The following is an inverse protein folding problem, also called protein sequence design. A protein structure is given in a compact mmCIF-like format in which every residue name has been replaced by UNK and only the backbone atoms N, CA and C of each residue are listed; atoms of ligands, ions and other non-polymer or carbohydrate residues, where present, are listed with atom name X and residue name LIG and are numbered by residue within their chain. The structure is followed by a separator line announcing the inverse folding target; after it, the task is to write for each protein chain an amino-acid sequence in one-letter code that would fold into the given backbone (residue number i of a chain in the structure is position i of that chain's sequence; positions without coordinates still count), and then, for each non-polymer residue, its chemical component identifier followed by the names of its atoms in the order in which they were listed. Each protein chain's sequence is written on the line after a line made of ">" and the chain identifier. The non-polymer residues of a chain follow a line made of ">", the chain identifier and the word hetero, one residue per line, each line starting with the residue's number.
data_IF_767661996636
#
_entry.id   IF_767661996636
#
_cell.length_a   1.000
_cell.length_b   1.000
_cell.length_c   1.000
_cell.angle_alpha   90.00
_cell.angle_beta   90.00
_cell.angle_gamma   90.00
#
_symmetry.space_group_name_H-M   'P 1'
#
loop_
_entity.id
_entity.type
_entity.pdbx_description
1 polymer ?
#
# COMPACT_ATOMS: atom_id res chain seq x y z
N UNK A 1 35.26 15.88 4.60
CA UNK A 1 33.70 15.93 5.08
C UNK A 1 32.56 15.57 4.20
N UNK A 2 32.63 13.94 4.06
CA UNK A 2 31.71 13.05 3.70
C UNK A 2 30.91 12.44 4.73
N UNK A 3 30.94 12.99 6.19
CA UNK A 3 30.55 12.55 7.12
C UNK A 3 28.88 12.90 7.76
N UNK A 4 28.69 14.32 7.71
CA UNK A 4 27.82 15.26 7.87
C UNK A 4 26.63 14.94 7.07
N UNK A 5 26.29 14.41 5.69
CA UNK A 5 25.58 14.47 4.80
C UNK A 5 24.66 13.29 4.77
N UNK A 6 24.91 12.23 5.74
CA UNK A 6 24.20 10.96 5.75
C UNK A 6 23.38 10.86 7.18
N UNK A 7 23.52 11.92 8.14
CA UNK A 7 22.86 11.77 9.10
C UNK A 7 21.54 12.89 9.00
N UNK A 8 21.64 13.88 7.78
CA UNK A 8 20.62 14.52 7.85
C UNK A 8 19.97 13.53 6.95
N UNK A 9 20.22 12.57 6.25
CA UNK A 9 19.39 11.50 5.41
C UNK A 9 18.79 11.05 5.99
N UNK A 10 19.11 10.09 7.13
CA UNK A 10 18.84 9.08 7.86
C UNK A 10 17.49 9.32 8.72
N UNK A 11 17.76 10.85 9.30
CA UNK A 11 16.50 11.76 10.06
C UNK A 11 15.40 11.73 9.64
N UNK A 12 15.72 12.28 8.01
CA UNK A 12 14.62 12.76 7.13
C UNK A 12 13.83 11.13 7.03
N UNK A 13 14.57 10.09 6.75
CA UNK A 13 13.82 8.60 6.39
C UNK A 13 13.45 8.34 7.83
N UNK A 14 13.74 8.12 9.10
CA UNK A 14 13.10 7.89 10.04
C UNK A 14 11.74 8.79 10.37
N UNK A 15 11.42 10.03 10.19
CA UNK A 15 10.41 11.04 10.09
C UNK A 15 10.08 10.50 9.02
N UNK A 16 9.87 10.46 8.38
CA UNK A 16 9.21 9.91 7.22
C UNK A 16 8.12 8.31 6.99
N UNK A 17 9.14 7.55 7.65
CA UNK A 17 7.98 6.35 8.33
C UNK A 17 8.01 5.97 9.35
N UNK A 18 8.09 7.21 10.32
CA UNK A 18 7.05 7.37 11.58
C UNK A 18 5.64 8.07 10.76
N UNK A 19 5.94 8.92 10.40
CA UNK A 19 5.07 9.65 9.57
C UNK A 19 3.96 8.95 8.90
N UNK A 20 4.47 7.96 7.65
CA UNK A 20 3.29 7.26 7.07
C UNK A 20 3.09 5.99 7.98
N UNK A 21 3.56 5.88 9.17
CA UNK A 21 2.68 4.80 10.00
C UNK A 21 1.86 5.81 10.56
N UNK A 22 1.34 6.38 11.15
CA UNK A 22 0.57 7.97 11.48
C UNK A 22 -0.18 8.11 10.33
N UNK A 23 -0.07 8.78 9.03
CA UNK A 23 -0.80 8.67 8.09
C UNK A 23 -1.65 8.14 7.55
N UNK A 24 -1.13 7.00 7.36
CA UNK A 24 -2.00 6.03 6.76
C UNK A 24 -3.50 5.64 7.14
N UNK A 25 -3.69 5.24 8.49
CA UNK A 25 -4.87 5.36 9.07
C UNK A 25 -6.30 6.61 8.85
N UNK A 26 -4.88 7.88 9.20
CA UNK A 26 -5.96 9.10 8.75
C UNK A 26 -6.86 9.28 7.57
N UNK A 27 -5.61 9.26 6.67
CA UNK A 27 -6.15 9.44 5.35
C UNK A 27 -6.65 8.12 4.02
N UNK A 28 -6.87 6.90 4.87
CA UNK A 28 -7.32 5.87 4.41
C UNK A 28 -8.93 5.67 4.52
N UNK A 29 -9.29 6.15 3.51
CA UNK A 29 -10.70 6.07 3.30
C UNK A 29 -11.23 4.72 3.44
N UNK A 30 -12.15 4.27 3.94
CA UNK A 30 -12.53 2.92 4.09
C UNK A 30 -13.93 3.09 3.55
N UNK A 31 -14.33 1.97 2.54
CA UNK A 31 -15.50 1.54 1.84
C UNK A 31 -16.49 1.39 2.80
N UNK A 32 -17.40 2.62 3.20
CA UNK A 32 -18.12 2.55 4.29
C UNK A 32 -19.04 1.73 3.85
N UNK A 33 -19.40 0.45 4.81
CA UNK A 33 -20.13 -0.88 4.30
C UNK A 33 -21.31 -0.73 5.27
N UNK A 34 -22.08 -1.34 4.46
CA UNK A 34 -23.96 -2.00 5.17
C UNK A 34 -24.93 -0.80 5.17
N UNK A 35 -24.55 0.21 6.76
CA UNK A 35 -25.45 1.41 6.85
C UNK A 35 -25.45 2.34 5.68
N UNK A 36 -24.40 3.10 4.99
CA UNK A 36 -24.08 3.88 4.43
C UNK A 36 -24.31 3.54 2.71
N UNK A 37 -24.56 2.67 1.98
CA UNK A 37 -24.40 2.46 0.40
C UNK A 37 -23.26 3.45 0.04
N UNK A 38 -22.32 2.58 0.14
CA UNK A 38 -21.41 2.91 -1.63
C UNK A 38 -20.31 3.80 -1.18
N UNK A 39 -19.65 4.26 0.08
CA UNK A 39 -19.11 5.82 0.26
C UNK A 39 -17.64 5.63 0.81
N UNK A 40 -16.55 5.19 0.31
CA UNK A 40 -15.16 5.98 0.68
C UNK A 40 -15.34 6.87 1.39
N UNK A 41 -16.57 7.41 2.34
CA UNK A 41 -16.37 8.81 2.58
C UNK A 41 -16.05 9.26 4.25
N UNK A 42 -15.91 7.73 4.69
CA UNK A 42 -15.88 7.91 6.16
C UNK A 42 -14.04 8.00 6.86
N UNK A 43 -13.72 9.08 7.16
CA UNK A 43 -12.38 8.71 7.93
C UNK A 43 -12.17 7.59 8.58
N UNK A 44 -11.66 6.50 8.60
CA UNK A 44 -10.86 5.33 9.15
C UNK A 44 -11.57 5.47 11.04
N UNK A 45 -11.05 7.16 11.35
CA UNK A 45 -11.09 6.97 12.54
C UNK A 45 -12.31 7.35 12.68
N UNK A 46 -12.97 7.74 12.19
CA UNK A 46 -14.68 8.40 12.13
C UNK A 46 -15.34 6.86 12.43
N UNK A 47 -14.38 6.04 11.30
CA UNK A 47 -15.69 4.42 11.55
C UNK A 47 -15.45 3.65 12.51
N UNK A 48 -13.77 3.45 13.21
CA UNK A 48 -13.76 2.84 14.93
C UNK A 48 -14.43 3.46 15.63
N UNK A 49 -14.95 4.97 15.62
CA UNK A 49 -16.11 5.17 16.61
C UNK A 49 -17.51 4.68 16.59
N UNK A 50 -17.87 4.94 14.84
CA UNK A 50 -19.65 4.21 14.90
C UNK A 50 -18.91 2.80 14.95
N UNK A 51 -17.92 1.88 15.05
CA UNK A 51 -17.70 0.27 15.42
C UNK A 51 -17.96 -0.26 16.78
N UNK A 52 -17.22 0.94 17.61
CA UNK A 52 -16.96 0.94 19.47
C UNK A 52 -18.70 1.50 19.58
N UNK A 53 -19.38 1.76 18.78
CA UNK A 53 -20.51 1.95 19.15
C UNK A 53 -21.88 0.76 18.68
N UNK A 54 -21.85 0.05 18.14
CA UNK A 54 -22.52 -0.85 17.08
C UNK A 54 -21.62 -1.78 16.96
N UNK A 55 -21.11 -3.07 17.26
CA UNK A 55 -20.59 -4.02 17.08
C UNK A 55 -21.14 -4.53 15.87
N UNK A 56 -22.31 -4.78 15.98
CA UNK A 56 -23.22 -5.58 14.90
C UNK A 56 -23.06 -4.66 13.50
N UNK A 57 -22.43 -3.92 13.28
CA UNK A 57 -21.63 -2.92 11.70
C UNK A 57 -20.98 -4.11 10.93
N UNK A 58 -20.44 -4.63 11.55
CA UNK A 58 -18.91 -5.85 11.29
C UNK A 58 -19.76 -7.16 10.18
N UNK A 59 -21.03 -7.19 10.95
CA UNK A 59 -21.95 -8.43 10.77
C UNK A 59 -22.69 -8.13 9.42
N UNK A 60 -23.50 -6.82 9.30
CA UNK A 60 -23.99 -5.67 7.98
C UNK A 60 -22.60 -5.72 7.20
N UNK A 61 -21.22 -5.21 7.36
CA UNK A 61 -20.17 -5.05 6.31
C UNK A 61 -19.80 -6.66 5.67
N UNK A 62 -20.09 -7.65 6.72
CA UNK A 62 -19.29 -8.20 5.80
C UNK A 62 -20.16 -8.96 5.11
N UNK A 63 -22.07 -9.30 5.40
CA UNK A 63 -23.00 -9.34 4.24
C UNK A 63 -22.79 -8.75 3.40
N UNK A 64 -22.38 -7.82 2.92
CA UNK A 64 -22.78 -6.52 2.13
C UNK A 64 -21.21 -6.94 1.17
N UNK A 65 -19.95 -6.83 1.95
CA UNK A 65 -19.08 -6.76 1.14
C UNK A 65 -18.81 -8.10 0.18
N UNK A 66 -19.51 -9.40 1.16
CA UNK A 66 -18.94 -10.86 0.21
C UNK A 66 -19.98 -11.20 -0.98
N UNK A 67 -20.81 -9.98 -1.02
CA UNK A 67 -21.76 -10.07 -2.15
C UNK A 67 -21.12 -9.71 -3.46
N UNK A 68 -20.23 -8.58 -3.25
CA UNK A 68 -19.01 -7.50 -4.42
C UNK A 68 -18.10 -8.36 -4.66
N UNK A 69 -17.95 -8.33 -6.10
CA UNK A 69 -16.98 -9.13 -6.96
C UNK A 69 -15.63 -8.65 -6.31
N UNK A 70 -15.38 -7.15 -5.86
CA UNK A 70 -13.73 -6.70 -5.52
C UNK A 70 -13.66 -7.47 -4.42
N UNK A 71 -14.53 -8.08 -3.33
CA UNK A 71 -14.34 -8.86 -1.84
C UNK A 71 -13.16 -10.03 -2.19
N UNK A 72 -13.06 -11.07 -3.18
CA UNK A 72 -12.17 -11.80 -3.25
C UNK A 72 -10.63 -11.11 -3.51
N UNK A 73 -10.73 -10.18 -4.29
CA UNK A 73 -9.33 -9.20 -4.42
C UNK A 73 -8.61 -8.90 -3.14
N UNK A 74 -9.60 -7.80 -2.06
CA UNK A 74 -9.59 -7.85 -0.64
C UNK A 74 -9.09 -8.47 0.24
N UNK A 75 -9.55 -10.16 -0.09
CA UNK A 75 -9.28 -10.91 0.59
C UNK A 75 -7.71 -11.67 0.40
N UNK A 76 -7.37 -11.80 -1.15
CA UNK A 76 -6.52 -12.19 -1.48
C UNK A 76 -5.11 -11.37 -1.16
N UNK A 77 -5.13 -9.98 -1.17
CA UNK A 77 -4.21 -8.81 -0.62
C UNK A 77 -4.27 -9.02 0.90
N UNK A 78 -5.58 -9.04 1.42
CA UNK A 78 -5.15 -9.26 3.10
C UNK A 78 -4.20 -10.50 3.03
N UNK A 79 -4.31 -11.52 2.51
CA UNK A 79 -4.11 -12.55 3.22
C UNK A 79 -2.55 -12.40 2.62
N UNK A 80 -2.10 -12.04 1.87
CA UNK A 80 -0.64 -11.26 1.22
C UNK A 80 0.17 -10.66 1.77
N UNK A 81 -0.97 -9.75 2.52
CA UNK A 81 -0.32 -8.74 3.73
C UNK A 81 -0.06 -9.55 4.87
N UNK A 82 -1.01 -9.95 5.56
CA UNK A 82 -0.39 -10.97 6.53
C UNK A 82 0.57 -11.86 6.59
N UNK A 83 0.66 -12.50 5.76
CA UNK A 83 1.65 -13.46 4.90
C UNK A 83 3.29 -12.92 5.42
N UNK A 84 3.16 -11.18 4.20
CA UNK A 84 4.20 -10.87 4.25
C UNK A 84 4.61 -9.77 5.77
N UNK A 85 3.89 -9.67 6.44
CA UNK A 85 3.91 -9.25 7.65
C UNK A 85 4.16 -9.81 8.65
N UNK A 86 3.59 -10.68 8.91
CA UNK A 86 4.11 -11.92 9.46
C UNK A 86 5.95 -12.27 9.57
N UNK A 87 6.75 -12.56 8.31
CA UNK A 87 7.59 -12.95 7.65
C UNK A 87 8.49 -12.11 8.14
N UNK A 88 7.81 -10.52 7.82
CA UNK A 88 8.51 -9.69 8.06
C UNK A 88 9.36 -9.35 10.08
N UNK A 89 8.20 -9.12 10.41
CA UNK A 89 8.28 -9.93 12.02
C UNK A 89 8.95 -10.83 12.70
N UNK A 90 8.83 -11.76 12.01
CA UNK A 90 10.06 -13.29 12.29
C UNK A 90 11.59 -12.92 12.23
N UNK A 91 11.65 -11.81 11.08
CA UNK A 91 12.83 -11.71 10.12
C UNK A 91 13.39 -10.10 9.89
N UNK A 92 12.78 -9.38 11.33
CA UNK A 92 13.55 -8.14 11.05
C UNK A 92 14.72 -7.30 11.15
N UNK A 93 15.90 -8.50 11.89
CA UNK A 93 17.13 -8.75 11.92
C UNK A 93 17.80 -8.37 11.34
N UNK A 94 17.61 -8.77 9.90
CA UNK A 94 18.65 -8.63 9.05
C UNK A 94 17.77 -8.15 7.66
N UNK A 95 18.42 -8.00 6.66
CA UNK A 95 18.00 -8.15 4.90
C UNK A 95 17.32 -9.68 5.03
N UNK A 96 15.90 -9.38 4.68
CA UNK A 96 14.82 -10.32 4.10
C UNK A 96 15.25 -10.42 2.71
N UNK A 97 15.71 -11.68 2.41
CA UNK A 97 15.97 -12.15 1.11
C UNK A 97 14.99 -13.77 0.22
N UNK A 98 14.34 -13.74 1.60
CA UNK A 98 13.19 -15.24 1.55
C UNK A 98 11.99 -14.91 1.57
N UNK A 99 11.23 -16.33 1.45
CA UNK A 99 9.63 -16.21 1.40
C UNK A 99 9.36 -15.37 0.17
N UNK A 100 8.52 -14.48 0.81
CA UNK A 100 7.70 -13.45 -0.53
C UNK A 100 8.85 -12.62 -0.93
N UNK A 101 9.83 -12.17 -0.26
CA UNK A 101 10.51 -11.13 -0.64
C UNK A 101 12.01 -11.80 -1.77
N UNK A 102 11.47 -13.05 -1.97
CA UNK A 102 12.32 -13.97 -2.64
C UNK A 102 11.92 -13.23 -4.06
N UNK A 103 10.84 -12.89 -4.28
CA UNK A 103 10.13 -12.77 -5.50
C UNK A 103 10.10 -11.31 -6.23
N UNK A 104 9.38 -10.70 -5.01
CA UNK A 104 8.97 -9.47 -4.89
C UNK A 104 9.62 -8.49 -3.54
N UNK A 105 10.39 -7.28 -3.83
CA UNK A 105 10.93 -6.17 -3.20
C UNK A 105 9.90 -5.95 -1.82
N UNK A 106 8.84 -4.93 -2.44
CA UNK A 106 7.61 -4.63 -1.87
C UNK A 106 6.15 -4.73 -1.77
N UNK A 107 6.73 -6.53 -0.77
CA UNK A 107 5.32 -7.53 -1.43
C UNK A 107 4.12 -7.01 -0.70
N UNK A 108 4.36 -6.31 0.66
CA UNK A 108 3.57 -5.23 1.82
C UNK A 108 2.88 -4.15 0.54
N UNK A 109 3.20 -3.31 -0.22
CA UNK A 109 2.92 -2.42 -0.88
C UNK A 109 2.30 -2.49 -2.21
N UNK A 110 2.77 -3.91 -2.51
CA UNK A 110 1.71 -4.72 -3.66
C UNK A 110 0.30 -5.35 -2.84
N UNK A 111 0.39 -6.06 -1.60
CA UNK A 111 -0.70 -6.23 -1.25
C UNK A 111 -1.46 -5.10 -0.75
N UNK A 112 -1.59 -3.84 -0.45
CA UNK A 112 -2.15 -3.00 -0.14
C UNK A 112 -2.68 -2.04 -1.43
N UNK A 113 -1.96 -2.35 -2.57
CA UNK A 113 -2.64 -1.84 -3.93
C UNK A 113 -3.65 -3.00 -4.66
N UNK A 114 -3.31 -4.15 -4.06
CA UNK A 114 -4.22 -5.39 -4.61
C UNK A 114 -5.99 -5.20 -3.36
N UNK A 115 -5.49 -4.36 -2.24
CA UNK A 115 -6.51 -4.65 -1.31
C UNK A 115 -7.67 -2.72 -1.73
N UNK A 116 -6.45 -2.23 -1.77
CA UNK A 116 -7.59 -0.71 -2.35
C UNK A 116 -7.99 -0.83 -3.51
N UNK A 117 -7.64 -1.06 -4.82
CA UNK A 117 -8.30 -1.91 -6.13
C UNK A 117 -9.33 -3.08 -5.38
N UNK A 118 -9.66 -3.62 -4.92
CA UNK A 118 -10.65 -4.22 -4.78
C UNK A 118 -11.70 -3.68 -4.35
N UNK A 119 -11.31 -2.58 -2.92
CA UNK A 119 -12.12 -1.65 -2.82
C UNK A 119 -12.95 -0.79 -3.66
N UNK A 120 -11.90 -0.20 -4.87
CA UNK A 120 -12.28 0.40 -5.45
C UNK A 120 -13.60 -0.06 -6.32
N UNK A 121 -13.05 -1.88 -6.88
CA UNK A 121 -14.18 -2.48 -7.58
C UNK A 121 -15.47 -2.31 -6.91
N UNK A 122 -15.07 -2.53 -5.33
CA UNK A 122 -16.55 -2.70 -4.39
C UNK A 122 -17.05 -1.53 -4.80
N UNK A 123 -16.51 -0.10 -5.01
CA UNK A 123 -17.05 0.98 -5.32
C UNK A 123 -18.12 1.45 -6.16
N UNK A 124 -17.46 0.58 -7.47
CA UNK A 124 -18.09 0.70 -9.01
C UNK A 124 -19.00 0.07 -8.73
N UNK A 125 -19.39 -0.91 -7.73
CA UNK A 125 -20.78 -1.97 -7.76
C UNK A 125 -21.73 -1.39 -6.78
N UNK A 126 -21.64 -0.32 -5.82
CA UNK A 126 -22.13 0.66 -5.51
C UNK A 126 -22.81 1.63 -5.97
N UNK A 127 -24.38 2.39 -4.56
CA UNK A 127 -24.63 3.16 -5.58
C UNK A 127 -25.39 4.01 -3.81
N UNK A 128 -25.16 4.94 -3.59
CA UNK A 128 -24.99 5.88 -4.70
C UNK A 128 -23.30 6.45 -4.04
N UNK A 129 -22.55 6.59 -5.15
CA UNK A 129 -21.02 7.23 -4.74
C UNK A 129 -21.41 8.45 -4.34
N UNK A 130 -20.18 9.27 -3.71
CA UNK A 130 -20.02 10.74 -3.30
C UNK A 130 -19.46 11.00 -4.16
N UNK A 131 -20.43 12.43 -4.69
CA UNK A 131 -19.92 13.27 -5.36
C UNK A 131 -18.76 14.33 -4.91
N UNK A 132 -17.99 14.10 -5.46
CA UNK A 132 -16.61 15.07 -5.13
C UNK A 132 -17.14 16.26 -6.06
N UNK A 133 -17.59 17.89 -5.70
CA UNK A 133 -17.92 18.66 -6.30
C UNK A 133 -16.76 19.51 -6.68
N UNK A 134 -15.64 18.34 -7.61
CA UNK A 134 -14.79 18.96 -8.65
C UNK A 134 -14.97 19.09 -9.44
N UNK A 135 -15.34 20.07 -10.26
CA UNK A 135 -15.04 20.12 -11.73
C UNK A 135 -16.30 19.92 -12.97
N UNK A 136 -16.90 19.19 -11.97
CA UNK A 136 -18.05 18.08 -12.98
C UNK A 136 -17.72 16.72 -13.54
N UNK A 137 -16.97 16.94 -12.66
CA UNK A 137 -16.05 15.05 -12.48
C UNK A 137 -17.38 14.21 -12.01
N UNK A 138 -17.87 12.80 -12.25
CA UNK A 138 -17.94 11.65 -11.82
C UNK A 138 -17.82 11.16 -10.67
N UNK A 139 -18.33 11.12 -9.45
CA UNK A 139 -17.98 10.46 -8.21
C UNK A 139 -16.75 9.78 -8.33
N UNK A 140 -17.52 8.48 -9.49
CA UNK A 140 -17.01 7.21 -9.92
C UNK A 140 -15.48 7.60 -10.39
N UNK A 141 -15.41 8.62 -11.36
CA UNK A 141 -13.81 8.88 -12.19
C UNK A 141 -13.13 9.59 -11.09
N UNK A 142 -13.50 10.08 -10.07
CA UNK A 142 -12.89 10.82 -9.31
C UNK A 142 -12.32 10.19 -8.18
N UNK A 143 -12.83 8.78 -7.79
CA UNK A 143 -12.87 7.53 -6.86
C UNK A 143 -11.73 6.88 -7.77
N UNK A 144 -11.53 6.73 -9.08
CA UNK A 144 -10.47 6.22 -9.95
C UNK A 144 -9.06 6.80 -10.12
N UNK A 145 -9.53 8.04 -10.17
CA UNK A 145 -8.12 9.79 -10.10
C UNK A 145 -7.51 9.23 -8.75
N UNK A 146 -7.94 9.10 -7.18
CA UNK A 146 -7.01 8.62 -6.29
C UNK A 146 -6.82 7.85 -5.89
N UNK A 147 -7.21 6.33 -6.53
CA UNK A 147 -6.85 5.79 -6.54
C UNK A 147 -5.26 5.43 -7.47
N UNK A 148 -5.74 5.67 -8.51
CA UNK A 148 -4.11 5.79 -9.46
C UNK A 148 -3.05 6.88 -8.28
N UNK A 149 -3.63 7.64 -7.54
CA UNK A 149 -2.67 8.61 -6.89
C UNK A 149 -1.50 7.53 -5.48
N UNK A 150 -2.86 6.56 -5.25
CA UNK A 150 -2.31 5.88 -4.00
C UNK A 150 -1.54 5.14 -4.86
N UNK A 151 -1.57 4.40 -5.85
CA UNK A 151 -0.85 3.72 -6.11
C UNK A 151 0.46 4.55 -6.49
N UNK A 152 0.69 5.22 -7.23
CA UNK A 152 1.91 6.26 -6.88
C UNK A 152 2.32 6.56 -5.95
N UNK A 153 1.97 6.86 -4.94
CA UNK A 153 2.36 7.03 -3.69
C UNK A 153 2.92 5.73 -2.83
N UNK A 154 2.23 4.88 -3.19
CA UNK A 154 3.32 3.82 -2.89
C UNK A 154 4.36 2.91 -3.63
N UNK A 155 4.41 3.70 -4.96
CA UNK A 155 5.80 3.52 -5.68
C UNK A 155 6.70 4.45 -5.01
N UNK A 156 6.29 5.32 -4.94
CA UNK A 156 7.58 6.34 -4.12
C UNK A 156 7.52 5.99 -2.87
N UNK A 157 7.06 5.66 -2.03
CA UNK A 157 7.42 4.97 -0.88
C UNK A 157 8.17 4.04 -0.86
N UNK A 158 8.07 2.93 -1.46
CA UNK A 158 8.61 1.80 -2.12
C UNK A 158 10.12 2.58 -2.45
N UNK A 159 10.46 3.24 -3.09
CA UNK A 159 11.34 4.05 -3.46
C UNK A 159 12.32 4.80 -2.72
N UNK A 160 11.84 5.25 -1.65
CA UNK A 160 11.88 5.77 -0.13
C UNK A 160 12.99 4.62 0.50
N UNK A 161 12.04 3.74 0.73
CA UNK A 161 12.08 2.63 1.77
C UNK A 161 13.82 1.89 0.90
N UNK A 162 13.83 1.70 -1.00
CA UNK A 162 15.19 0.91 -1.34
C UNK A 162 16.43 1.54 -0.96
N UNK A 163 16.16 3.28 -1.06
CA UNK A 163 16.74 4.32 -1.01
C UNK A 163 17.18 3.97 0.30
N UNK A 164 16.86 3.61 1.83
CA UNK A 164 16.96 3.86 3.36
C UNK A 164 18.08 1.93 2.88
N UNK A 165 17.32 0.86 2.74
CA UNK A 165 17.76 -0.08 3.00
C UNK A 165 19.35 -0.46 1.85
N UNK A 166 19.58 0.02 0.94
CA UNK A 166 20.86 0.43 0.17
C UNK A 166 21.57 1.29 1.64
N UNK A 167 21.55 2.16 2.06
CA UNK A 167 22.10 3.19 2.99
C UNK A 167 22.34 2.23 4.12
N UNK A 168 21.82 1.33 4.49
CA UNK A 168 22.05 0.14 5.95
C UNK A 168 22.50 -0.60 5.39
N UNK A 169 22.55 -1.79 4.10
CA UNK A 169 22.74 -2.71 3.56
C UNK A 169 23.86 -2.85 2.40
N UNK A 170 23.94 -1.57 2.12
CA UNK A 170 25.21 -1.30 1.22
C UNK A 170 25.11 -2.47 -0.53
N UNK A 171 26.30 -3.04 -0.27
CA UNK A 171 26.33 -3.86 -1.50
C UNK A 171 25.54 -4.93 -1.57
N UNK A 172 25.18 -5.51 -0.37
CA UNK A 172 24.36 -6.69 -0.02
C UNK A 172 22.87 -6.43 -0.87
N UNK A 173 22.34 -5.17 -0.49
CA UNK A 173 21.04 -4.73 -0.98
C UNK A 173 20.95 -4.56 -2.73
N UNK A 174 22.19 -4.35 -2.76
CA UNK A 174 22.74 -4.07 -4.23
C UNK A 174 22.61 -5.37 -5.07
N UNK A 175 23.13 -5.97 -4.60
CA UNK A 175 22.85 -7.64 -4.88
C UNK A 175 21.81 -8.31 -5.27
N UNK A 176 20.87 -8.28 -4.44
CA UNK A 176 19.46 -8.28 -3.70
C UNK A 176 18.31 -7.37 -4.71
N UNK A 177 18.65 -6.54 -5.10
CA UNK A 177 17.71 -5.25 -6.09
C UNK A 177 17.99 -6.10 -7.81
N UNK A 178 19.32 -6.67 -8.17
CA UNK A 178 19.02 -7.02 -9.38
C UNK A 178 18.82 -8.32 -9.60
N UNK A 179 18.71 -9.04 -8.80
CA UNK A 179 18.23 -10.76 -8.70
C UNK A 179 16.14 -10.60 -8.49
N UNK A 180 15.84 -9.44 -7.78
CA UNK A 180 14.15 -9.36 -7.39
C UNK A 180 13.39 -8.18 -7.98
N UNK A 181 12.18 -8.51 -8.15
CA UNK A 181 11.18 -7.61 -8.55
C UNK A 181 10.93 -6.13 -7.56
N UNK A 182 10.54 -5.03 -8.15
CA UNK A 182 10.27 -4.16 -7.31
C UNK A 182 8.74 -4.50 -6.69
N UNK A 183 7.78 -4.29 -7.54
CA UNK A 183 6.50 -4.20 -7.23
C UNK A 183 5.27 -5.00 -7.96
N UNK A 184 5.63 -4.44 -9.23
CA UNK A 184 4.83 -5.24 -10.43
C UNK A 184 6.29 -5.42 -10.92
N UNK A 185 5.97 -6.39 -12.34
CA UNK A 185 7.06 -6.87 -12.90
C UNK A 185 7.60 -5.29 -14.33
N UNK A 186 8.23 -4.49 -13.60
CA UNK A 186 8.85 -3.42 -14.33
C UNK A 186 9.94 -4.20 -15.41
N UNK A 187 9.53 -4.03 -16.50
CA UNK A 187 10.63 -4.73 -17.91
C UNK A 187 11.91 -4.14 -17.31
N UNK A 188 12.81 -5.11 -16.73
CA UNK A 188 13.95 -5.09 -16.60
C UNK A 188 14.47 -4.52 -18.09
N UNK A 189 14.83 -3.76 -18.68
CA UNK A 189 16.02 -3.02 -20.03
C UNK A 189 16.98 -3.80 -19.64
N UNK A 190 17.68 -4.68 -20.26
CA UNK A 190 18.57 -5.18 -20.08
C UNK A 190 19.88 -4.13 -20.42
N UNK A 191 20.43 -3.74 -18.66
CA UNK A 191 21.48 -2.64 -19.59
C UNK A 191 22.83 -3.25 -20.14
N UNK A 192 22.47 -3.24 -21.24
CA UNK A 192 24.35 -3.64 -22.04
C UNK A 192 25.19 -2.97 -20.73
N UNK A 193 25.91 -4.21 -20.42
CA UNK A 193 27.39 -3.84 -19.90
C UNK A 193 28.57 -3.70 -20.69
N UNK A 194 28.79 -2.85 -21.14
CA UNK A 194 30.08 -2.17 -21.81
C UNK A 194 30.76 -2.57 -20.95
N UNK A 195 31.67 -3.68 -21.23
CA UNK A 195 33.10 -4.34 -21.09
C UNK A 195 33.87 -3.25 -21.44
N UNK A 196 34.78 -2.38 -20.73
CA UNK A 196 35.72 -1.40 -21.21
C UNK A 196 37.21 -2.59 -20.84
N UNK A 197 37.41 -2.99 -21.84
CA UNK A 197 38.98 -3.62 -21.91
C UNK A 197 39.97 -2.64 -21.84
#
# INVERSE_FOLDING_TARGET
>A
MSHKRNNTKSRIISIFTSISSYLIPIYQYVPCTAIWFGIMSVPFITYLGFFFQNPNILIYDFNFLSKAHGFYLVIFGLILYIYSLIYQLTHRKQLIRTGPYKYIRHHQYLAFIIITFGFTLITFETSPVFNFDIGNLNGYTVIFYIWIGEVLAYIVLGKIEDIALKAKYGDQFSEYVNDVLFMVPSLKLKRYKTNKE
#
